data_IF_072086997000
#
_entry.id   IF_072086997000
#
_cell.length_a   1.000
_cell.length_b   1.000
_cell.length_c   1.000
_cell.angle_alpha   90.00
_cell.angle_beta   90.00
_cell.angle_gamma   90.00
#
_symmetry.space_group_name_H-M   'P 1'
#
loop_
_entity.id
_entity.type
_entity.pdbx_description
1 polymer ?
#
# COMPACT_ATOMS: atom_id res chain seq x y z
N UNK A 1 31.41 33.62 7.28
CA UNK A 1 30.90 32.84 6.77
C UNK A 1 29.57 32.82 6.31
N UNK A 2 29.52 33.17 4.96
CA UNK A 2 28.37 33.46 4.21
C UNK A 2 27.39 31.96 4.43
N UNK A 3 26.03 32.10 4.97
CA UNK A 3 25.07 30.65 4.06
C UNK A 3 23.94 31.00 4.68
N UNK A 4 23.45 32.32 4.62
CA UNK A 4 21.95 32.03 3.37
C UNK A 4 21.06 30.50 3.20
N UNK A 5 19.60 30.64 4.26
CA UNK A 5 19.00 30.16 3.72
C UNK A 5 17.35 30.30 4.73
N UNK A 6 17.26 31.97 4.00
CA UNK A 6 16.02 31.67 3.35
C UNK A 6 14.48 31.31 3.90
N UNK A 7 14.32 31.86 4.88
CA UNK A 7 12.66 32.51 5.14
C UNK A 7 11.66 32.60 3.94
N UNK A 8 10.95 31.37 4.04
CA UNK A 8 9.81 31.56 3.14
C UNK A 8 9.03 30.65 4.05
N UNK A 9 8.37 31.79 4.39
CA UNK A 9 6.67 32.23 4.03
C UNK A 9 5.80 30.92 3.98
N UNK A 10 5.24 30.60 5.18
CA UNK A 10 4.15 29.49 4.97
C UNK A 10 2.57 29.50 4.64
N UNK A 11 2.70 29.39 3.08
CA UNK A 11 1.28 29.87 1.96
C UNK A 11 0.43 28.14 2.65
N UNK A 12 -0.19 28.53 3.79
CA UNK A 12 -1.23 28.10 3.86
C UNK A 12 -2.30 27.96 2.65
N UNK A 13 -2.48 26.51 2.06
CA UNK A 13 -3.66 26.16 1.34
C UNK A 13 -3.19 24.93 0.25
N UNK A 14 -4.37 23.91 1.19
CA UNK A 14 -4.29 22.14 0.71
C UNK A 14 -4.32 21.19 1.08
N UNK A 15 -4.38 20.83 2.20
CA UNK A 15 -4.68 19.67 2.61
C UNK A 15 -3.46 18.63 2.21
N UNK A 16 -2.05 18.74 2.78
CA UNK A 16 -1.34 17.94 2.69
C UNK A 16 -0.62 17.27 4.11
N UNK A 17 -1.59 16.24 4.21
CA UNK A 17 -1.40 16.02 5.72
C UNK A 17 -0.34 15.61 5.37
N UNK A 18 0.72 16.38 6.73
CA UNK A 18 2.17 15.35 6.42
C UNK A 18 2.13 14.22 6.97
N UNK A 19 2.59 13.57 6.48
CA UNK A 19 3.11 11.94 6.73
C UNK A 19 3.97 12.01 7.27
N UNK A 20 3.79 11.67 8.87
CA UNK A 20 4.77 11.80 9.90
C UNK A 20 5.72 10.56 9.24
N UNK A 21 7.61 11.33 9.90
CA UNK A 21 8.60 10.53 9.05
C UNK A 21 8.62 9.07 9.55
N UNK A 22 7.94 8.72 10.29
CA UNK A 22 8.07 7.25 11.09
C UNK A 22 6.58 6.75 10.32
N UNK A 23 5.97 6.95 9.73
CA UNK A 23 4.56 6.23 9.41
C UNK A 23 5.52 5.21 8.18
N UNK A 24 5.01 4.01 8.71
CA UNK A 24 5.62 3.13 7.34
C UNK A 24 4.10 2.42 7.15
N UNK A 25 3.99 2.43 5.87
CA UNK A 25 2.60 2.31 5.43
C UNK A 25 2.72 0.76 5.41
N UNK A 26 1.18 -0.15 5.63
CA UNK A 26 1.31 -1.65 5.65
C UNK A 26 1.48 -2.39 4.43
N UNK A 27 1.54 -1.64 3.49
CA UNK A 27 2.35 -2.13 1.99
C UNK A 27 3.68 -2.01 2.01
N UNK A 28 4.58 -1.44 2.60
CA UNK A 28 6.18 -1.80 2.64
C UNK A 28 6.63 -2.41 3.99
N UNK A 29 5.74 -3.65 4.44
CA UNK A 29 5.65 -4.54 5.47
C UNK A 29 5.81 -5.68 4.72
N UNK A 30 6.94 -6.92 5.47
CA UNK A 30 6.84 -8.32 4.46
C UNK A 30 5.65 -9.11 4.62
N UNK A 31 5.34 -9.92 3.69
CA UNK A 31 6.68 -9.71 2.64
C UNK A 31 5.60 -9.17 1.40
N UNK A 32 4.65 -7.97 1.93
CA UNK A 32 4.22 -7.04 0.61
C UNK A 32 5.31 -6.20 0.59
N UNK A 33 5.96 -5.69 0.78
CA UNK A 33 7.47 -5.27 0.39
C UNK A 33 8.17 -5.62 -1.09
N UNK A 34 7.64 -6.56 -0.78
CA UNK A 34 8.01 -7.43 -2.17
C UNK A 34 6.84 -7.77 -3.43
N UNK A 35 5.76 -7.04 -3.35
CA UNK A 35 4.90 -6.70 -4.10
C UNK A 35 4.51 -5.43 -5.01
N UNK A 36 4.14 -5.27 -6.09
CA UNK A 36 3.89 -3.91 -6.45
C UNK A 36 2.82 -3.81 -6.68
N UNK A 37 2.26 -2.42 -6.14
CA UNK A 37 1.07 -1.83 -5.67
C UNK A 37 1.00 -1.49 -7.41
N UNK A 38 -0.09 -2.47 -8.44
CA UNK A 38 -0.69 -2.03 -9.67
C UNK A 38 -1.94 -0.57 -9.48
N UNK A 39 -2.68 -1.10 -8.43
CA UNK A 39 -4.34 -0.31 -7.96
C UNK A 39 -4.33 0.02 -6.77
N UNK A 40 -4.69 0.84 -6.59
CA UNK A 40 -4.95 1.80 -4.67
C UNK A 40 -6.43 2.61 -4.79
N UNK A 41 -7.46 2.42 -4.79
CA UNK A 41 -8.59 3.34 -4.87
C UNK A 41 -9.46 3.06 -3.75
N UNK A 42 -9.93 4.56 -3.48
CA UNK A 42 -10.89 4.66 -2.34
C UNK A 42 -12.36 4.53 -3.50
N UNK A 43 -13.81 3.80 -2.54
CA UNK A 43 -14.76 3.95 -3.37
C UNK A 43 -15.83 4.17 -1.98
N UNK A 44 -17.03 4.41 -2.65
CA UNK A 44 -17.86 5.32 -1.83
C UNK A 44 -19.15 3.89 -1.86
N UNK A 45 -19.09 2.91 -1.16
CA UNK A 45 -20.30 2.23 -0.88
C UNK A 45 -21.63 2.24 -0.31
N UNK A 46 -22.44 2.55 -0.59
CA UNK A 46 -23.70 2.80 0.71
C UNK A 46 -23.43 4.15 1.76
N UNK A 47 -22.61 4.51 1.33
CA UNK A 47 -22.22 5.87 1.99
C UNK A 47 -21.08 5.49 3.09
N UNK A 48 -20.44 4.32 2.73
CA UNK A 48 -19.31 3.66 3.71
C UNK A 48 -17.56 3.45 2.50
N UNK A 49 -16.98 3.71 3.21
CA UNK A 49 -15.69 4.41 2.80
C UNK A 49 -15.02 3.01 2.04
N UNK A 50 -15.14 2.27 1.45
CA UNK A 50 -14.39 0.92 0.93
C UNK A 50 -12.93 1.67 0.12
N UNK A 51 -11.91 0.38 0.77
CA UNK A 51 -10.57 0.50 -0.19
C UNK A 51 -10.79 -0.36 -1.33
N UNK A 52 -9.72 -0.69 -2.30
CA UNK A 52 -9.60 -1.29 -3.66
C UNK A 52 -8.06 -1.45 -3.04
N UNK A 53 -7.25 -2.70 -3.58
CA UNK A 53 -6.07 -2.61 -3.77
C UNK A 53 -5.78 -4.37 -4.59
N UNK A 54 -4.69 -3.82 -5.23
CA UNK A 54 -4.55 -4.72 -6.29
C UNK A 54 -2.82 -4.83 -6.50
N UNK A 55 -1.84 -5.64 -6.17
CA UNK A 55 -0.35 -5.95 -6.20
C UNK A 55 -0.38 -7.20 -7.06
N UNK A 56 0.72 -7.08 -7.43
CA UNK A 56 1.60 -8.17 -8.59
C UNK A 56 3.07 -8.42 -8.12
N UNK A 57 3.39 -10.03 -8.40
CA UNK A 57 4.55 -9.65 -8.01
C UNK A 57 5.24 -11.72 -9.01
N UNK A 58 5.93 -11.63 -9.87
CA UNK A 58 6.49 -12.15 -10.83
C UNK A 58 5.42 -12.85 -11.71
N UNK A 59 4.47 -12.16 -12.15
CA UNK A 59 3.09 -12.71 -12.98
C UNK A 59 2.03 -12.86 -12.06
N UNK A 60 2.04 -12.93 -11.04
CA UNK A 60 1.02 -13.23 -9.60
C UNK A 60 -0.14 -11.87 -9.48
N UNK A 61 -0.99 -12.02 -9.78
CA UNK A 61 -2.08 -10.55 -9.18
C UNK A 61 -2.42 -11.45 -7.73
N UNK A 62 -2.52 -10.78 -6.51
CA UNK A 62 -3.81 -10.32 -5.42
C UNK A 62 -3.75 -9.42 -5.44
N UNK A 63 -5.35 -9.05 -5.42
CA UNK A 63 -6.50 -8.43 -5.21
C UNK A 63 -6.77 -8.44 -3.88
N UNK A 64 -7.69 -6.99 -3.35
CA UNK A 64 -8.60 -7.18 -1.98
C UNK A 64 -9.11 -5.73 -2.52
N UNK A 65 -10.47 -6.43 -1.85
CA UNK A 65 -11.52 -4.83 -1.92
C UNK A 65 -12.63 -5.37 -0.50
N UNK A 66 -12.78 -4.10 0.31
CA UNK A 66 -13.60 -4.07 1.69
C UNK A 66 -13.70 -2.49 2.25
N UNK A 67 -13.99 -2.60 3.61
CA UNK A 67 -13.98 -1.42 4.48
C UNK A 67 -12.37 -0.67 4.57
N UNK A 68 -12.29 -0.04 4.59
CA UNK A 68 -10.78 1.03 4.55
C UNK A 68 -10.33 0.47 5.68
N UNK A 69 -10.07 -0.66 6.14
CA UNK A 69 -9.82 -1.08 7.67
C UNK A 69 -7.89 -1.73 7.45
N UNK A 70 -7.90 -2.10 8.71
CA UNK A 70 -6.55 -2.69 9.01
C UNK A 70 -6.40 -4.34 8.86
N UNK A 71 -7.55 -4.38 8.49
CA UNK A 71 -8.03 -6.21 7.86
C UNK A 71 -7.90 -6.44 7.02
N UNK A 72 -7.69 -5.32 5.61
CA UNK A 72 -8.04 -5.50 4.55
C UNK A 72 -6.32 -5.55 4.25
N UNK A 73 -5.28 -5.09 4.83
CA UNK A 73 -4.01 -5.51 4.75
C UNK A 73 -3.47 -7.00 5.16
N UNK A 74 -4.47 -7.22 6.30
CA UNK A 74 -4.12 -8.07 6.86
C UNK A 74 -4.42 -9.86 5.86
N UNK A 75 -5.73 -9.30 5.13
CA UNK A 75 -5.97 -10.41 4.01
C UNK A 75 -5.08 -10.83 2.84
N UNK A 76 -4.41 -9.51 2.35
CA UNK A 76 -3.33 -9.17 1.22
C UNK A 76 -2.17 -9.95 1.87
N UNK A 77 -2.26 -9.98 2.74
CA UNK A 77 -0.50 -10.48 3.54
C UNK A 77 -0.61 -11.72 3.65
N UNK A 78 -2.37 -12.34 3.77
CA UNK A 78 -2.32 -13.53 3.60
C UNK A 78 -2.54 -14.29 2.20
N UNK A 79 -2.95 -13.65 1.36
CA UNK A 79 -3.06 -13.64 0.05
C UNK A 79 -1.52 -14.21 0.09
N UNK A 80 -0.62 -12.88 -0.30
CA UNK A 80 0.96 -12.82 -0.08
C UNK A 80 1.41 -14.33 0.10
N UNK A 81 1.02 -14.60 0.99
CA UNK A 81 2.27 -15.25 2.07
C UNK A 81 1.70 -17.10 1.43
N UNK A 82 0.54 -17.35 1.10
CA UNK A 82 -0.32 -18.47 0.23
C UNK A 82 -0.02 -18.90 -0.87
N UNK A 83 -0.02 -17.29 -1.28
CA UNK A 83 0.74 -17.82 -3.18
C UNK A 83 2.32 -17.65 -3.58
N UNK A 84 3.01 -17.09 -2.57
CA UNK A 84 4.62 -17.47 -2.40
C UNK A 84 4.94 -18.97 -2.20
N UNK A 85 4.31 -19.58 -1.50
CA UNK A 85 4.52 -21.00 -1.18
C UNK A 85 4.02 -22.24 -2.33
N UNK A 86 3.21 -21.31 -3.26
CA UNK A 86 2.41 -22.56 -4.55
C UNK A 86 3.22 -22.25 -5.77
N UNK A 87 3.71 -21.62 -6.30
CA UNK A 87 5.26 -21.36 -7.09
C UNK A 87 6.19 -22.89 -6.76
N UNK A 88 6.53 -22.75 -5.76
CA UNK A 88 7.79 -23.94 -5.19
C UNK A 88 6.93 -25.61 -5.48
N UNK A 89 5.69 -26.01 -5.88
CA UNK A 89 5.06 -26.75 -6.05
C UNK A 89 5.01 -27.19 -7.70
N UNK A 90 5.17 -26.29 -8.25
CA UNK A 90 4.26 -26.20 -10.13
C UNK A 90 5.55 -26.58 -10.75
N UNK A 91 7.07 -26.51 -10.40
CA UNK A 91 7.87 -26.69 -11.42
C UNK A 91 8.27 -27.98 -11.55
N UNK A 92 7.60 -29.17 -11.35
CA UNK A 92 8.11 -30.46 -11.84
C UNK A 92 7.30 -31.38 -12.57
N UNK A 93 7.75 -31.08 -13.85
CA UNK A 93 7.13 -31.89 -15.08
C UNK A 93 8.30 -31.64 -16.03
#
# INVERSE_FOLDING_TARGET
>A
MNNNKSFTEEREEGGGGVIPADFNPPWKMKPLDEWNVITMTHLNVAGEKHLYVAMTKDGVLIEEGGPDDVYLWNRLWHKAVGTSEKKEAGEKC
#
